data_IF_100578212859
#
_entry.id   IF_100578212859
#
_cell.length_a   1.000
_cell.length_b   1.000
_cell.length_c   1.000
_cell.angle_alpha   90.00
_cell.angle_beta   90.00
_cell.angle_gamma   90.00
#
_symmetry.space_group_name_H-M   'P 1'
#
loop_
_entity.id
_entity.type
_entity.pdbx_description
1 polymer ?
#
# COMPACT_ATOMS: atom_id res chain seq x y z
N UNK A 1 -29.21 10.35 -21.81
CA UNK A 1 -29.02 8.42 -22.27
C UNK A 1 -27.45 9.05 -22.84
N UNK A 2 -26.54 8.97 -22.17
CA UNK A 2 -25.23 9.55 -22.69
C UNK A 2 -24.20 8.51 -22.51
N UNK A 3 -23.72 7.82 -23.58
CA UNK A 3 -22.58 6.44 -23.88
C UNK A 3 -21.74 7.03 -23.58
N UNK A 4 -20.85 6.93 -22.48
CA UNK A 4 -19.45 7.18 -22.56
C UNK A 4 -18.23 5.66 -23.00
N UNK A 5 -17.90 5.81 -24.41
CA UNK A 5 -17.44 4.57 -24.94
C UNK A 5 -15.67 4.70 -24.48
N UNK A 6 -15.09 4.27 -23.13
CA UNK A 6 -14.21 4.21 -23.26
C UNK A 6 -12.84 3.37 -23.92
N UNK A 7 -12.50 4.08 -24.71
CA UNK A 7 -11.20 3.49 -25.98
C UNK A 7 -10.24 3.34 -24.61
N UNK A 8 -9.85 2.28 -24.20
CA UNK A 8 -8.62 1.87 -23.65
C UNK A 8 -8.21 1.17 -24.37
N UNK A 9 -7.06 1.53 -25.36
CA UNK A 9 -5.74 1.12 -25.79
C UNK A 9 -4.52 0.96 -24.99
N UNK A 10 -3.94 0.23 -25.55
CA UNK A 10 -2.74 -0.92 -24.57
C UNK A 10 -1.85 -0.11 -25.27
N UNK A 11 -1.15 0.61 -24.17
CA UNK A 11 0.41 1.53 -25.03
C UNK A 11 1.21 0.40 -25.14
N UNK A 12 1.93 0.27 -26.07
CA UNK A 12 2.76 -0.45 -26.71
C UNK A 12 4.10 -0.14 -25.61
N UNK A 13 4.73 -1.96 -25.50
CA UNK A 13 6.14 -2.23 -24.43
C UNK A 13 7.05 -1.25 -25.01
N UNK A 14 8.75 -0.79 -24.45
CA UNK A 14 9.14 -0.33 -25.12
C UNK A 14 10.58 -1.57 -25.62
N UNK A 15 10.64 -1.13 -26.98
CA UNK A 15 11.26 -2.38 -27.75
C UNK A 15 12.94 -2.44 -27.37
N UNK A 16 13.28 -3.10 -26.09
CA UNK A 16 14.57 -3.10 -25.83
C UNK A 16 15.46 -3.67 -26.91
N UNK A 17 15.87 -3.06 -28.01
CA UNK A 17 17.03 -3.64 -28.83
C UNK A 17 18.70 -4.26 -27.93
N UNK A 18 18.37 -5.42 -27.69
CA UNK A 18 19.55 -5.49 -27.04
C UNK A 18 20.92 -5.82 -27.93
N UNK A 19 22.10 -5.06 -27.88
CA UNK A 19 23.22 -5.11 -28.18
C UNK A 19 23.93 -5.55 -28.16
N UNK A 20 23.81 -6.65 -28.75
CA UNK A 20 24.94 -7.80 -29.01
C UNK A 20 26.27 -7.51 -29.67
N UNK A 21 27.07 -6.83 -28.63
CA UNK A 21 28.76 -7.03 -28.80
C UNK A 21 29.36 -8.28 -28.97
N UNK A 22 29.65 -8.48 -30.06
CA UNK A 22 30.36 -9.70 -30.47
C UNK A 22 31.93 -9.45 -30.42
N UNK A 23 32.52 -9.96 -29.29
CA UNK A 23 33.78 -9.99 -29.12
C UNK A 23 34.35 -10.72 -30.11
N UNK A 24 34.78 -10.69 -31.14
CA UNK A 24 35.45 -11.17 -31.78
C UNK A 24 37.22 -11.56 -31.46
N UNK A 25 37.30 -12.66 -31.18
CA UNK A 25 38.48 -13.34 -30.11
C UNK A 25 40.04 -12.60 -31.82
N UNK A 26 40.61 -12.13 -30.91
CA UNK A 26 42.24 -11.87 -30.90
C UNK A 26 42.86 -12.77 -30.54
N UNK A 27 43.73 -13.55 -31.57
CA UNK A 27 44.37 -14.62 -30.62
C UNK A 27 45.77 -14.12 -30.60
N UNK A 28 46.06 -14.36 -28.88
CA UNK A 28 46.86 -13.93 -28.30
C UNK A 28 48.32 -15.50 -28.28
N UNK A 29 49.03 -15.13 -29.01
CA UNK A 29 49.86 -15.75 -29.42
C UNK A 29 51.02 -15.94 -28.62
N UNK A 30 51.20 -16.98 -27.82
CA UNK A 30 52.11 -17.16 -26.41
C UNK A 30 53.20 -17.50 -27.04
N UNK A 31 54.68 -16.20 -27.31
CA UNK A 31 55.83 -16.88 -27.13
C UNK A 31 56.24 -17.13 -26.16
N UNK A 32 56.66 -18.34 -26.13
CA UNK A 32 57.43 -19.15 -24.99
C UNK A 32 58.60 -18.75 -24.88
N UNK A 33 58.62 -17.71 -24.29
CA UNK A 33 60.06 -17.45 -23.62
C UNK A 33 61.01 -18.11 -22.51
N UNK A 34 61.85 -19.28 -22.71
CA UNK A 34 61.62 -20.12 -21.85
C UNK A 34 62.97 -18.97 -20.55
N UNK A 35 62.58 -18.57 -19.81
CA UNK A 35 63.42 -17.44 -18.64
C UNK A 35 63.64 -18.37 -17.65
N UNK A 36 65.51 -18.91 -17.68
CA UNK A 36 65.87 -19.39 -17.06
C UNK A 36 65.48 -19.29 -15.49
N UNK A 37 65.14 -20.10 -14.50
CA UNK A 37 64.98 -20.02 -13.09
C UNK A 37 66.26 -20.22 -12.76
N UNK A 38 66.96 -19.03 -12.46
CA UNK A 38 68.40 -19.36 -11.54
C UNK A 38 67.67 -19.34 -10.16
N UNK A 39 68.00 -20.25 -9.73
CA UNK A 39 67.83 -20.81 -8.40
C UNK A 39 68.36 -19.50 -7.06
N UNK A 40 67.43 -18.27 -7.29
CA UNK A 40 67.54 -17.51 -6.06
C UNK A 40 67.42 -18.13 -4.30
N UNK A 41 69.07 -18.36 -4.13
CA UNK A 41 68.94 -18.87 -3.11
C UNK A 41 68.57 -17.83 -1.84
N UNK A 42 67.33 -18.06 -1.09
CA UNK A 42 66.30 -17.33 -0.41
C UNK A 42 66.85 -17.61 1.35
N UNK A 43 67.50 -16.42 1.71
CA UNK A 43 68.26 -16.78 3.18
C UNK A 43 67.35 -17.28 4.18
N UNK A 44 67.32 -18.97 4.56
CA UNK A 44 66.32 -19.47 5.29
C UNK A 44 66.04 -18.64 7.01
N UNK A 45 66.06 -17.29 7.34
CA UNK A 45 66.22 -16.56 8.48
C UNK A 45 64.68 -16.01 8.37
N UNK A 46 64.08 -15.85 7.22
CA UNK A 46 62.59 -15.09 6.83
C UNK A 46 61.77 -16.17 7.03
N UNK A 47 61.61 -17.37 7.47
CA UNK A 47 60.87 -18.91 7.93
C UNK A 47 60.12 -18.49 8.71
N UNK A 48 60.34 -17.87 10.12
CA UNK A 48 59.48 -17.78 11.04
C UNK A 48 59.22 -16.94 11.68
N UNK A 49 57.82 -16.92 12.28
CA UNK A 49 56.57 -16.04 12.65
C UNK A 49 55.67 -15.11 11.80
N UNK A 50 55.44 -15.79 10.94
CA UNK A 50 54.06 -15.12 10.35
C UNK A 50 52.91 -15.69 10.51
N UNK A 51 52.82 -17.11 10.78
CA UNK A 51 51.42 -17.81 11.38
C UNK A 51 50.93 -17.66 12.40
N UNK A 52 50.85 -16.60 13.56
CA UNK A 52 49.78 -16.00 14.54
C UNK A 52 49.24 -15.11 13.53
N UNK A 53 50.01 -13.84 13.12
CA UNK A 53 49.50 -13.04 12.99
C UNK A 53 48.04 -13.45 11.77
N UNK A 54 48.22 -14.59 10.84
CA UNK A 54 47.66 -14.93 10.05
C UNK A 54 45.86 -15.20 10.62
N UNK A 55 46.43 -16.04 11.72
CA UNK A 55 45.24 -16.22 12.40
C UNK A 55 44.11 -15.53 13.17
N UNK A 56 45.47 -14.58 13.62
CA UNK A 56 44.56 -13.05 14.22
C UNK A 56 43.59 -12.30 13.45
N UNK A 57 44.47 -12.35 12.36
CA UNK A 57 43.56 -11.66 10.54
C UNK A 57 42.56 -12.61 10.35
N UNK A 58 42.56 -13.69 10.23
CA UNK A 58 41.44 -14.59 10.26
C UNK A 58 40.18 -14.25 10.78
N UNK A 59 40.80 -14.14 12.23
CA UNK A 59 39.38 -14.34 13.26
C UNK A 59 39.27 -12.91 13.00
N UNK A 60 39.31 -11.91 12.95
CA UNK A 60 39.15 -10.51 12.37
C UNK A 60 38.38 -10.31 11.61
N UNK A 61 38.30 -10.99 10.43
CA UNK A 61 37.81 -11.24 9.51
C UNK A 61 36.50 -12.03 9.69
N UNK A 62 36.20 -12.92 10.42
CA UNK A 62 35.32 -13.96 10.34
C UNK A 62 33.93 -12.70 11.68
N UNK A 63 34.47 -12.33 12.67
CA UNK A 63 34.10 -10.85 13.48
C UNK A 63 33.26 -10.09 12.31
N UNK A 64 33.93 -9.29 11.51
CA UNK A 64 33.61 -8.47 10.97
C UNK A 64 32.20 -9.10 10.03
N UNK A 65 32.72 -10.46 8.92
CA UNK A 65 31.79 -10.88 7.95
C UNK A 65 30.84 -11.20 9.12
N UNK A 66 30.54 -12.09 10.61
CA UNK A 66 29.27 -11.93 11.23
C UNK A 66 28.50 -10.93 11.34
N UNK A 67 29.74 -9.46 11.84
CA UNK A 67 28.77 -8.30 12.65
C UNK A 67 27.71 -7.35 11.29
N UNK A 68 28.72 -7.58 10.06
CA UNK A 68 27.24 -7.57 8.52
C UNK A 68 26.87 -8.35 7.97
N UNK A 69 26.96 -9.56 8.56
CA UNK A 69 25.68 -10.52 8.17
C UNK A 69 24.41 -9.84 9.18
N UNK A 70 24.69 -9.93 10.26
CA UNK A 70 23.71 -9.47 11.16
C UNK A 70 22.77 -8.51 10.98
N UNK A 71 24.02 -7.15 10.58
CA UNK A 71 23.26 -6.21 10.28
C UNK A 71 22.49 -5.95 8.72
N UNK A 72 22.46 -6.90 7.80
CA UNK A 72 21.98 -6.96 6.34
C UNK A 72 20.29 -8.04 6.93
N UNK A 73 20.57 -8.94 7.80
CA UNK A 73 19.63 -9.94 8.22
C UNK A 73 18.63 -8.74 9.08
N UNK A 74 18.75 -8.04 9.98
CA UNK A 74 17.93 -7.26 10.68
C UNK A 74 17.42 -6.02 9.69
N UNK A 75 17.98 -5.60 8.84
CA UNK A 75 17.64 -4.46 7.95
C UNK A 75 16.53 -5.37 6.82
N UNK A 76 16.90 -6.48 6.16
CA UNK A 76 16.31 -7.25 5.68
C UNK A 76 14.79 -8.04 6.34
N UNK A 77 15.03 -8.71 7.89
CA UNK A 77 13.42 -8.71 8.36
C UNK A 77 12.53 -7.16 8.64
N UNK A 78 13.49 -6.01 8.93
CA UNK A 78 12.25 -4.84 8.83
C UNK A 78 11.87 -4.52 7.42
N UNK A 79 12.48 -4.83 6.04
CA UNK A 79 11.86 -4.11 5.20
C UNK A 79 10.66 -5.58 4.96
N UNK A 80 10.31 -6.51 4.88
CA UNK A 80 9.60 -7.55 5.24
C UNK A 80 8.65 -6.91 5.94
N UNK A 81 8.60 -6.83 6.99
CA UNK A 81 7.56 -5.91 7.96
C UNK A 81 6.91 -4.90 7.26
N UNK A 82 7.45 -4.39 7.14
CA UNK A 82 7.11 -2.97 6.21
C UNK A 82 6.20 -3.32 5.04
N UNK A 83 6.44 -4.12 4.26
CA UNK A 83 6.01 -4.67 3.22
C UNK A 83 4.60 -5.24 3.09
N UNK A 84 4.44 -6.43 4.08
CA UNK A 84 3.56 -6.42 5.11
C UNK A 84 2.54 -6.18 5.41
N UNK A 85 3.19 -5.07 6.49
CA UNK A 85 2.16 -4.15 6.92
C UNK A 85 1.14 -3.03 5.29
N UNK A 86 1.82 -2.95 4.67
CA UNK A 86 1.15 -1.77 3.75
C UNK A 86 0.73 -2.86 2.68
N UNK A 87 0.51 -3.98 2.31
CA UNK A 87 -0.33 -4.94 1.45
C UNK A 87 -1.76 -5.18 2.83
N UNK A 88 -1.77 -5.53 4.34
CA UNK A 88 -2.73 -5.11 5.15
C UNK A 88 -3.33 -3.84 5.17
N UNK A 89 -3.00 -2.68 4.96
CA UNK A 89 -3.59 -1.57 4.99
C UNK A 89 -4.02 -1.26 3.72
N UNK A 90 -3.67 -1.41 2.80
CA UNK A 90 -4.62 -2.01 1.21
C UNK A 90 -5.33 -2.81 1.16
N UNK A 91 -5.49 -3.88 1.61
CA UNK A 91 -6.73 -5.25 1.72
C UNK A 91 -7.70 -4.04 2.80
N UNK A 92 -7.33 -3.74 3.98
CA UNK A 92 -8.30 -2.63 4.95
C UNK A 92 -8.60 -1.71 3.53
N UNK A 93 -7.96 -0.86 3.54
CA UNK A 93 -8.84 0.23 2.56
C UNK A 93 -9.52 -0.22 1.39
N UNK A 94 -9.30 -1.32 1.05
CA UNK A 94 -9.96 -1.77 -0.89
C UNK A 94 -11.54 -2.11 0.20
N UNK A 95 -11.48 -2.69 1.09
CA UNK A 95 -12.89 -3.18 2.03
C UNK A 95 -13.33 -2.52 2.63
N UNK A 96 -12.84 -1.30 3.12
CA UNK A 96 -13.40 -0.05 3.18
C UNK A 96 -14.12 1.08 2.21
N UNK A 97 -13.33 1.02 0.96
CA UNK A 97 -13.54 1.55 0.12
C UNK A 97 -15.25 1.09 -0.57
N UNK A 98 -15.24 -0.44 -0.38
CA UNK A 98 -16.48 -1.33 -0.77
C UNK A 98 -17.34 -1.16 0.19
N UNK A 99 -17.06 -0.82 1.59
CA UNK A 99 -18.37 -0.62 2.12
C UNK A 99 -19.28 0.97 2.21
N UNK A 100 -18.02 1.54 2.20
CA UNK A 100 -18.36 3.35 1.47
C UNK A 100 -19.45 2.93 0.45
N UNK A 101 -19.36 2.25 -0.73
CA UNK A 101 -19.83 2.13 -2.45
C UNK A 101 -21.42 1.34 -1.78
N UNK A 102 -21.30 0.48 -0.99
CA UNK A 102 -22.79 -0.24 -0.43
C UNK A 102 -23.23 0.96 0.52
N UNK A 103 -22.78 1.18 1.36
CA UNK A 103 -23.25 2.07 1.92
C UNK A 103 -23.88 3.58 1.29
N UNK A 104 -23.74 4.03 0.22
CA UNK A 104 -24.32 4.85 -0.80
C UNK A 104 -24.82 3.75 -1.90
N UNK A 105 -24.94 3.24 -1.72
CA UNK A 105 -26.05 2.33 -2.97
C UNK A 105 -27.42 2.33 -1.97
N UNK A 106 -26.94 1.42 -1.25
CA UNK A 106 -27.83 0.92 -0.05
C UNK A 106 -28.75 1.69 0.63
N UNK A 107 -28.48 3.05 0.91
CA UNK A 107 -29.01 4.34 1.58
C UNK A 107 -30.33 4.20 1.67
N UNK A 108 -31.10 4.34 2.82
CA UNK A 108 -32.51 4.72 3.11
C UNK A 108 -32.69 5.48 4.05
N UNK A 109 -33.17 6.47 3.71
CA UNK A 109 -33.13 7.45 4.54
C UNK A 109 -34.70 7.51 5.66
N UNK A 110 -35.43 6.76 5.38
CA UNK A 110 -36.90 6.09 5.71
C UNK A 110 -36.00 4.97 6.86
N UNK A 111 -35.60 4.29 6.77
CA UNK A 111 -35.20 3.24 7.52
C UNK A 111 -33.32 3.26 7.95
N UNK A 112 -32.74 3.91 8.88
CA UNK A 112 -31.70 3.88 8.42
C UNK A 112 -30.80 2.94 8.97
N UNK A 113 -31.50 2.42 9.69
CA UNK A 113 -31.00 0.34 10.44
C UNK A 113 -30.93 -0.50 8.92
N UNK A 114 -31.98 -0.53 8.23
CA UNK A 114 -31.43 -1.09 7.14
C UNK A 114 -30.23 -1.20 6.08
N UNK A 115 -29.60 0.44 6.41
CA UNK A 115 -27.84 0.56 5.44
C UNK A 115 -26.96 0.01 6.74
N UNK A 116 -27.22 -0.47 8.17
CA UNK A 116 -26.43 -1.31 8.83
C UNK A 116 -26.02 -2.55 8.16
N UNK A 117 -24.53 -2.61 8.54
CA UNK A 117 -23.78 -3.99 7.96
C UNK A 117 -22.90 -4.60 8.58
N UNK A 118 -22.84 -5.44 9.29
CA UNK A 118 -22.03 -6.44 10.30
C UNK A 118 -20.75 -6.86 9.25
N UNK A 119 -19.95 -7.25 9.59
CA UNK A 119 -18.65 -7.89 9.25
C UNK A 119 -18.97 -8.69 7.76
N UNK A 120 -19.09 -7.73 6.93
CA UNK A 120 -19.68 -8.64 5.42
C UNK A 120 -18.08 -8.58 4.45
N UNK A 121 -18.27 -9.20 3.62
CA UNK A 121 -17.38 -10.09 2.86
C UNK A 121 -17.41 -8.53 2.04
N UNK A 122 -16.08 -7.89 1.69
CA UNK A 122 -15.60 -6.75 0.87
C UNK A 122 -15.83 -7.36 -1.06
N UNK A 123 -15.58 -8.80 -0.70
CA UNK A 123 -15.53 -9.44 -2.34
C UNK A 123 -15.58 -10.89 -2.12
N UNK A 124 -16.58 -11.84 -2.78
CA UNK A 124 -17.40 -12.82 -2.58
C UNK A 124 -16.42 -13.92 -3.32
N UNK A 125 -15.63 -13.23 -4.28
CA UNK A 125 -14.37 -13.98 -5.06
C UNK A 125 -13.59 -13.86 -4.92
N UNK A 126 -13.32 -12.87 -4.00
CA UNK A 126 -11.48 -12.82 -3.70
C UNK A 126 -11.46 -13.01 -2.60
N UNK A 127 -10.34 -12.15 -1.58
CA UNK A 127 -9.73 -12.05 -0.56
C UNK A 127 -11.46 -12.82 0.43
N UNK A 128 -11.43 -13.67 1.30
CA UNK A 128 -11.80 -13.88 2.27
C UNK A 128 -11.75 -12.96 3.54
N UNK A 129 -10.63 -12.47 3.66
CA UNK A 129 -10.17 -11.98 5.32
C UNK A 129 -10.15 -10.58 5.34
N UNK A 130 -10.81 -10.09 3.62
CA UNK A 130 -11.14 -8.90 3.66
C UNK A 130 -12.39 -8.56 4.21
N UNK A 131 -13.04 -7.36 4.93
CA UNK A 131 -14.21 -7.36 5.15
C UNK A 131 -14.77 -5.95 5.96
N UNK A 132 -15.99 -5.49 5.61
CA UNK A 132 -16.06 -4.19 6.54
C UNK A 132 -17.07 -4.23 7.74
N UNK A 133 -17.48 -3.30 7.75
CA UNK A 133 -18.77 -3.07 8.82
C UNK A 133 -19.39 -1.76 8.50
N UNK A 134 -20.36 -1.53 7.96
CA UNK A 134 -21.28 -0.13 8.24
C UNK A 134 -21.76 -0.09 9.22
N UNK A 135 -21.96 1.26 10.46
CA UNK A 135 -22.63 1.60 11.00
C UNK A 135 -24.39 1.92 10.80
N UNK A 136 -24.81 2.40 11.48
CA UNK A 136 -26.46 2.77 11.23
C UNK A 136 -26.34 4.21 11.31
N UNK A 137 -26.46 4.45 10.08
CA UNK A 137 -26.08 5.74 9.61
C UNK A 137 -27.22 6.91 10.94
N UNK A 138 -26.61 8.08 11.49
CA UNK A 138 -27.39 8.88 12.62
C UNK A 138 -27.12 10.24 11.68
N UNK A 139 -27.72 10.94 12.58
CA UNK A 139 -28.29 12.53 11.99
C UNK A 139 -26.90 13.10 13.04
N UNK A 140 -26.27 14.24 12.53
CA UNK A 140 -25.06 14.74 13.23
C UNK A 140 -25.53 15.48 14.55
N UNK A 141 -24.79 15.74 15.63
CA UNK A 141 -25.28 16.62 16.71
C UNK A 141 -25.01 18.18 15.96
N UNK A 142 -25.38 19.08 16.95
CA UNK A 142 -24.70 20.57 16.69
C UNK A 142 -23.16 20.64 16.68
N UNK A 143 -22.44 19.78 17.42
CA UNK A 143 -20.88 19.46 17.69
C UNK A 143 -20.21 19.38 16.04
N UNK A 144 -21.28 18.33 15.21
CA UNK A 144 -20.83 17.46 14.28
C UNK A 144 -20.86 18.50 12.60
N UNK A 145 -21.76 19.46 13.11
CA UNK A 145 -22.29 19.89 12.10
C UNK A 145 -23.35 20.47 11.74
N UNK A 146 -24.18 21.08 10.65
CA UNK A 146 -25.62 21.18 10.45
C UNK A 146 -26.41 19.59 10.49
N UNK A 147 -27.07 19.47 10.83
CA UNK A 147 -27.93 17.99 10.02
C UNK A 147 -29.06 18.70 8.72
N UNK A 148 -29.00 19.62 8.54
CA UNK A 148 -29.49 20.34 7.81
C UNK A 148 -28.63 21.15 6.70
N UNK A 149 -28.61 21.59 5.49
CA UNK A 149 -27.57 22.16 4.45
C UNK A 149 -28.73 22.82 3.53
N UNK A 150 -29.28 24.09 3.65
CA UNK A 150 -30.11 24.72 2.92
C UNK A 150 -29.75 25.13 1.34
N UNK A 151 -30.09 24.88 0.28
CA UNK A 151 -29.68 25.52 -1.12
C UNK A 151 -30.21 27.12 -1.04
N UNK A 152 -28.90 27.73 -1.43
CA UNK A 152 -28.58 29.23 -1.22
C UNK A 152 -28.95 29.68 -2.68
N UNK A 153 -30.58 30.74 -2.78
CA UNK A 153 -31.43 30.86 -3.79
C UNK A 153 -32.73 30.39 -3.90
N UNK A 154 -32.97 29.29 -3.35
CA UNK A 154 -34.36 28.63 -4.01
C UNK A 154 -35.67 28.84 -3.03
N UNK A 155 -34.96 30.24 -2.05
CA UNK A 155 -35.56 30.32 -0.70
C UNK A 155 -36.34 31.80 -0.40
N UNK A 156 -36.37 32.64 -1.80
CA UNK A 156 -36.60 33.91 -1.37
C UNK A 156 -37.93 34.76 -1.52
N UNK A 157 -38.99 33.74 -1.67
CA UNK A 157 -40.10 34.03 -1.82
C UNK A 157 -41.35 32.92 -1.63
N UNK A 158 -40.91 31.78 -1.42
CA UNK A 158 -42.14 30.84 -0.81
C UNK A 158 -41.96 30.16 0.49
N UNK A 159 -42.68 30.13 0.95
CA UNK A 159 -42.94 29.23 2.25
C UNK A 159 -41.95 27.92 2.85
N UNK A 160 -41.47 27.44 1.72
CA UNK A 160 -40.60 26.17 1.88
C UNK A 160 -39.09 26.39 1.48
N UNK A 161 -38.29 26.17 2.16
CA UNK A 161 -37.06 26.36 2.39
C UNK A 161 -36.66 24.94 1.12
N UNK A 162 -35.75 24.59 0.75
CA UNK A 162 -35.26 23.45 0.01
C UNK A 162 -33.82 23.38 0.34
N UNK A 163 -33.52 22.15 0.61
CA UNK A 163 -32.07 22.03 1.34
C UNK A 163 -31.64 20.19 0.90
N UNK A 164 -30.76 19.68 1.78
CA UNK A 164 -30.74 18.41 2.17
C UNK A 164 -29.87 18.04 3.65
N UNK A 165 -31.21 16.62 4.18
CA UNK A 165 -30.56 16.59 5.33
C UNK A 165 -29.02 16.01 5.34
N UNK A 166 -27.96 15.83 6.21
CA UNK A 166 -27.25 15.23 6.27
C UNK A 166 -27.38 14.22 7.68
N UNK A 167 -26.55 13.13 6.84
CA UNK A 167 -26.25 11.94 7.53
C UNK A 167 -24.50 11.15 7.92
N UNK A 168 -24.51 10.59 8.78
CA UNK A 168 -23.16 10.39 9.16
C UNK A 168 -23.07 8.74 9.56
N UNK A 169 -22.23 7.99 9.09
CA UNK A 169 -22.03 6.65 9.08
C UNK A 169 -20.75 6.31 9.14
N UNK A 170 -19.86 5.77 9.97
CA UNK A 170 -18.72 5.42 10.17
C UNK A 170 -18.71 3.72 9.52
N UNK A 171 -17.88 4.00 8.57
CA UNK A 171 -17.36 2.71 8.08
C UNK A 171 -15.98 2.02 8.19
N UNK A 172 -15.80 0.61 8.79
CA UNK A 172 -14.96 0.30 8.87
C UNK A 172 -14.04 -0.65 7.95
N UNK A 173 -13.37 -1.25 7.37
CA UNK A 173 -12.73 -2.20 6.82
C UNK A 173 -11.58 -2.84 7.40
N UNK A 174 -11.58 -3.72 7.30
CA UNK A 174 -10.23 -4.52 7.93
C UNK A 174 -9.92 -6.00 7.07
N UNK A 175 -8.83 -6.24 7.31
CA UNK A 175 -8.15 -7.62 7.45
C UNK A 175 -7.82 -8.44 8.08
N UNK A 176 -8.27 -9.52 8.30
CA UNK A 176 -7.84 -10.76 9.10
C UNK A 176 -6.65 -11.15 8.98
N UNK A 177 -6.39 -11.04 8.25
CA UNK A 177 -5.08 -12.04 7.67
C UNK A 177 -3.68 -11.12 8.29
N UNK A 178 -3.66 -9.90 8.04
CA UNK A 178 -2.71 -8.75 8.45
C UNK A 178 -3.06 -7.98 9.58
N UNK A 179 -3.94 -8.37 10.09
CA UNK A 179 -4.48 -7.55 11.38
C UNK A 179 -4.50 -5.94 11.47
N UNK A 180 -5.48 -5.51 10.82
CA UNK A 180 -5.00 -4.27 9.55
C UNK A 180 -6.19 -3.72 9.67
N UNK A 181 -6.89 -2.85 10.49
CA UNK A 181 -8.03 -2.13 10.26
C UNK A 181 -7.97 -0.64 10.16
N UNK A 182 -8.85 0.05 9.00
CA UNK A 182 -9.07 1.70 8.76
C UNK A 182 -10.30 1.75 8.98
N UNK A 183 -10.74 2.99 9.47
CA UNK A 183 -12.07 3.32 9.62
C UNK A 183 -12.35 5.01 8.96
N UNK A 184 -13.20 5.35 8.26
CA UNK A 184 -13.57 6.68 8.28
C UNK A 184 -14.85 6.95 8.65
N UNK A 185 -15.55 7.93 8.80
CA UNK A 185 -16.60 9.17 9.53
C UNK A 185 -16.75 9.05 7.94
N UNK A 186 -18.22 8.72 7.00
CA UNK A 186 -18.64 9.22 5.92
C UNK A 186 -19.73 9.83 5.64
N UNK A 187 -20.33 11.77 5.31
CA UNK A 187 -21.45 12.08 5.18
C UNK A 187 -22.41 12.25 3.95
N UNK A 188 -23.50 11.43 4.16
CA UNK A 188 -24.30 11.49 3.51
C UNK A 188 -25.81 12.16 3.14
N UNK A 189 -25.25 13.01 2.09
CA UNK A 189 -26.60 14.34 2.14
C UNK A 189 -27.79 13.37 0.64
N UNK A 190 -28.77 13.58 1.84
CA UNK A 190 -29.80 12.88 1.39
C UNK A 190 -31.09 14.53 1.12
N UNK A 191 -31.39 14.49 -0.86
CA UNK A 191 -32.24 16.04 -1.09
C UNK A 191 -31.97 15.86 -2.31
N UNK A 192 -32.84 16.78 -3.09
CA UNK A 192 -33.43 17.76 -2.53
C UNK A 192 -34.66 17.56 -1.55
N UNK A 193 -34.94 17.95 -0.21
CA UNK A 193 -36.31 18.45 0.44
C UNK A 193 -36.87 19.25 1.15
N UNK A 194 -38.07 19.66 0.55
CA UNK A 194 -38.67 20.64 1.24
C UNK A 194 -38.43 21.02 2.53
N UNK A 195 -37.77 22.13 3.53
CA UNK A 195 -38.15 22.25 4.65
C UNK A 195 -39.42 23.01 5.80
N UNK A 196 -40.14 22.61 5.97
CA UNK A 196 -41.05 23.38 6.59
C UNK A 196 -40.68 24.17 7.56
N UNK A 197 -40.86 25.80 8.35
CA UNK A 197 -40.35 26.12 9.05
C UNK A 197 -40.42 26.45 10.55
N UNK A 198 -41.08 24.70 11.07
CA UNK A 198 -41.53 24.53 11.87
C UNK A 198 -40.29 23.39 12.55
N UNK A 199 -39.14 22.92 11.46
CA UNK A 199 -38.46 21.96 11.65
C UNK A 199 -36.84 22.90 11.95
N UNK A 200 -37.01 24.37 12.85
CA UNK A 200 -35.88 25.22 13.20
C UNK A 200 -36.00 24.84 14.42
#
# INVERSE_FOLDING_TARGET
MVFFESHNQPRPLPEIKGRRKSMSGEGFSRKNESIGYGKANRPGWLRGRKTGFALVAALMAIWILTAVGILVFTVSTQDLRVSTRLVGEKMAFAALETGVHVLTRDFDYENLSASERENQLADTGGDPNSRYTISEPWIPNPTEGPAFIYYTGFSAESSNAWGRARYLADVTGFNTRYSSTMQVNTGIGYGPIPVSPESR
#
